data_IF_868842196471
#
_entry.id   IF_868842196471
#
_cell.length_a   1.000
_cell.length_b   1.000
_cell.length_c   1.000
_cell.angle_alpha   90.00
_cell.angle_beta   90.00
_cell.angle_gamma   90.00
#
_symmetry.space_group_name_H-M   'P 1'
#
loop_
_entity.id
_entity.type
_entity.pdbx_description
1 polymer ?
#
# COMPACT_ATOMS: atom_id res chain seq x y z
N UNK A 1 -0.34 16.33 -3.27
CA UNK A 1 -0.35 15.23 -4.39
C UNK A 1 -2.28 14.92 -4.58
N UNK A 2 -2.52 14.61 -5.73
CA UNK A 2 -4.41 14.44 -5.55
C UNK A 2 -4.22 12.56 -5.71
N UNK A 3 -5.36 12.20 -5.26
CA UNK A 3 -5.89 10.64 -5.45
C UNK A 3 -7.62 10.74 -5.53
N UNK A 4 -7.62 9.78 -6.52
CA UNK A 4 -9.25 9.53 -7.38
C UNK A 4 -9.95 8.80 -6.21
N UNK A 5 -10.65 8.73 -5.10
CA UNK A 5 -11.63 8.01 -4.39
C UNK A 5 -12.92 7.56 -5.47
N UNK A 6 -12.89 6.25 -5.34
CA UNK A 6 -13.98 5.73 -5.75
C UNK A 6 -15.33 5.54 -4.94
N UNK A 7 -16.10 5.75 -5.54
CA UNK A 7 -17.68 5.23 -4.73
C UNK A 7 -17.78 3.94 -5.33
N UNK A 8 -17.92 2.37 -4.83
CA UNK A 8 -18.42 1.70 -5.49
C UNK A 8 -19.58 1.32 -4.71
N UNK A 9 -20.36 0.20 -5.19
CA UNK A 9 -21.52 -0.92 -5.16
C UNK A 9 -21.27 -2.04 -5.05
N UNK A 10 -20.90 -3.09 -4.15
CA UNK A 10 -20.74 -4.34 -4.32
C UNK A 10 -21.77 -5.00 -3.57
N UNK A 11 -22.61 -5.63 -4.74
CA UNK A 11 -23.58 -6.50 -5.27
C UNK A 11 -23.08 -8.06 -4.21
N UNK A 12 -23.92 -8.72 -3.45
CA UNK A 12 -23.27 -9.93 -2.47
C UNK A 12 -24.58 -10.77 -3.27
N UNK A 13 -25.51 -10.55 -3.16
CA UNK A 13 -26.50 -11.41 -3.92
C UNK A 13 -27.61 -10.47 -4.25
N UNK A 14 -29.19 -10.78 -4.92
CA UNK A 14 -29.86 -10.01 -5.95
C UNK A 14 -30.89 -8.67 -4.81
N UNK A 15 -30.47 -8.80 -3.64
CA UNK A 15 -31.16 -7.80 -2.62
C UNK A 15 -30.42 -7.28 -1.87
N UNK A 16 -28.74 -7.70 -1.41
CA UNK A 16 -27.80 -7.00 -0.74
C UNK A 16 -26.98 -6.15 -2.22
N UNK A 17 -26.59 -5.25 -1.56
CA UNK A 17 -25.77 -4.35 -2.40
C UNK A 17 -25.04 -3.25 -0.99
N UNK A 18 -23.72 -3.28 -1.31
CA UNK A 18 -23.21 -2.92 0.18
C UNK A 18 -21.69 -1.47 -0.66
N UNK A 19 -22.70 -0.67 0.07
CA UNK A 19 -21.44 0.97 -1.03
C UNK A 19 -19.99 0.64 -0.23
N UNK A 20 -19.57 0.83 -0.94
CA UNK A 20 -17.91 0.91 -0.62
C UNK A 20 -16.86 2.50 -0.73
N UNK A 21 -16.12 2.88 -0.23
CA UNK A 21 -15.27 3.98 -0.44
C UNK A 21 -13.73 3.37 -0.78
N UNK A 22 -13.87 3.20 -2.23
CA UNK A 22 -11.44 2.84 -2.48
C UNK A 22 -10.89 4.15 -2.55
N UNK A 23 -9.94 3.81 -3.24
CA UNK A 23 -8.63 4.61 -3.88
C UNK A 23 -8.99 3.60 -5.45
N UNK A 24 -8.88 4.83 -6.61
CA UNK A 24 -9.22 4.35 -7.92
C UNK A 24 -8.21 3.03 -8.45
N UNK A 25 -6.83 3.13 -8.02
CA UNK A 25 -6.02 1.97 -8.03
C UNK A 25 -6.23 0.72 -7.01
N UNK A 26 -7.18 0.38 -6.26
CA UNK A 26 -7.76 -1.02 -5.52
C UNK A 26 -8.79 -1.15 -6.37
N UNK A 27 -9.41 -0.52 -6.80
CA UNK A 27 -10.60 -1.53 -7.95
C UNK A 27 -10.81 -2.12 -8.42
N UNK A 28 -9.06 -3.00 -9.23
CA UNK A 28 -9.14 -4.05 -9.79
C UNK A 28 -8.91 -5.13 -8.62
N UNK A 29 -8.48 -4.94 -7.63
CA UNK A 29 -8.53 -5.34 -6.72
C UNK A 29 -10.06 -5.96 -5.96
N UNK A 30 -10.23 -4.94 -5.78
CA UNK A 30 -12.36 -5.39 -5.24
C UNK A 30 -12.75 -6.07 -6.64
N UNK A 31 -12.92 -5.93 -7.29
CA UNK A 31 -12.98 -6.67 -8.58
C UNK A 31 -12.74 -8.12 -8.64
N UNK A 32 -11.75 -7.90 -8.84
CA UNK A 32 -11.53 -9.84 -8.66
C UNK A 32 -11.49 -10.06 -7.42
N UNK A 33 -11.36 -9.67 -6.36
CA UNK A 33 -12.18 -10.44 -4.89
C UNK A 33 -13.77 -10.90 -4.84
N UNK A 34 -15.19 -10.01 -6.11
CA UNK A 34 -16.08 -9.92 -5.56
C UNK A 34 -16.75 -10.39 -7.35
N UNK A 35 -16.20 -10.63 -8.30
CA UNK A 35 -16.33 -10.41 -9.70
C UNK A 35 -16.17 -9.01 -10.19
N UNK A 36 -15.70 -9.17 -11.58
CA UNK A 36 -16.41 -8.08 -12.08
C UNK A 36 -17.89 -7.25 -12.18
N UNK A 37 -18.73 -7.88 -12.42
CA UNK A 37 -19.90 -8.45 -12.78
C UNK A 37 -20.89 -7.80 -11.76
N UNK A 38 -19.92 -7.85 -9.69
CA UNK A 38 -20.38 -7.27 -8.98
C UNK A 38 -20.48 -6.02 -8.35
N UNK A 39 -19.42 -5.48 -9.17
CA UNK A 39 -19.06 -4.15 -8.69
C UNK A 39 -19.13 -3.46 -9.76
N UNK A 40 -20.17 -2.30 -9.20
CA UNK A 40 -20.55 -0.93 -9.88
C UNK A 40 -19.83 -0.02 -9.49
N UNK A 41 -19.27 1.08 -10.10
CA UNK A 41 -19.24 2.27 -10.00
C UNK A 41 -19.95 3.53 -9.97
N UNK A 42 -20.54 4.30 -8.87
CA UNK A 42 -21.51 5.20 -8.25
C UNK A 42 -21.29 6.50 -8.90
N UNK A 43 -19.49 6.43 -8.73
CA UNK A 43 -19.08 8.10 -8.40
C UNK A 43 -17.71 8.16 -8.53
N UNK A 44 -16.54 9.07 -8.86
CA UNK A 44 -15.31 9.52 -8.40
C UNK A 44 -15.19 10.77 -7.99
N UNK A 45 -14.21 11.00 -7.14
CA UNK A 45 -13.63 12.11 -7.06
C UNK A 45 -12.48 12.45 -6.79
N UNK A 46 -11.29 13.55 -6.84
CA UNK A 46 -10.51 13.88 -6.14
C UNK A 46 -10.56 14.27 -4.99
N UNK A 47 -9.56 13.95 -4.25
CA UNK A 47 -9.56 14.37 -2.71
C UNK A 47 -7.48 14.52 -2.96
N UNK A 48 -7.21 15.85 -1.75
CA UNK A 48 -5.61 15.48 -1.68
C UNK A 48 -5.12 14.04 -0.84
N UNK A 49 -4.32 13.97 -1.36
CA UNK A 49 -3.71 12.70 -0.91
C UNK A 49 -3.09 12.58 0.40
N UNK A 50 -3.39 11.32 1.32
CA UNK A 50 -1.82 11.61 2.42
C UNK A 50 -0.68 11.87 2.43
N UNK A 51 -0.34 12.82 3.17
CA UNK A 51 1.04 13.31 2.93
C UNK A 51 2.03 12.38 2.74
N UNK A 52 1.59 11.06 3.88
CA UNK A 52 2.52 9.75 3.74
C UNK A 52 1.99 8.15 2.48
N UNK A 53 1.54 9.50 1.58
CA UNK A 53 0.86 7.82 0.66
C UNK A 53 2.51 7.58 -0.09
N UNK A 54 2.70 6.04 -0.12
CA UNK A 54 3.30 5.62 -0.50
C UNK A 54 3.30 4.37 -1.52
N UNK A 55 3.66 3.96 -2.91
CA UNK A 55 3.27 3.06 -3.38
C UNK A 55 3.68 1.80 -2.77
N UNK A 56 4.58 1.42 -2.11
CA UNK A 56 5.06 0.39 -1.78
C UNK A 56 4.58 -0.13 -0.20
N UNK A 57 3.84 0.92 0.66
CA UNK A 57 3.53 1.05 1.77
C UNK A 57 1.95 0.50 0.89
N UNK A 58 1.07 0.66 0.10
CA UNK A 58 -0.13 0.77 0.23
C UNK A 58 -0.14 -0.96 -0.86
N UNK A 59 1.14 -1.31 -1.30
CA UNK A 59 1.43 -2.69 -1.92
C UNK A 59 1.21 -3.79 -0.83
N UNK A 60 1.72 -3.39 0.26
CA UNK A 60 2.04 -4.49 1.40
C UNK A 60 0.23 -4.17 1.89
N UNK A 61 0.04 -3.20 2.35
CA UNK A 61 -1.68 -2.94 2.81
C UNK A 61 -2.64 -3.75 1.98
N UNK A 62 -2.35 -3.32 0.79
CA UNK A 62 -3.21 -4.28 -0.57
C UNK A 62 -3.31 -5.63 -0.25
N UNK A 63 -1.98 -6.63 -0.16
CA UNK A 63 -1.41 -7.51 -0.05
C UNK A 63 -2.38 -8.58 1.15
N UNK A 64 -2.23 -7.52 2.39
CA UNK A 64 -2.67 -7.87 3.75
C UNK A 64 -4.28 -8.22 3.94
N UNK A 65 -4.76 -7.16 2.83
CA UNK A 65 -5.99 -6.84 2.33
C UNK A 65 -7.07 -8.13 1.72
N UNK A 66 -6.25 -8.38 0.70
CA UNK A 66 -6.80 -8.78 -0.59
C UNK A 66 -6.60 -10.61 -0.45
N UNK A 67 -5.42 -10.30 -0.29
CA UNK A 67 -4.56 -11.67 -0.64
C UNK A 67 -4.68 -12.73 0.78
N UNK A 68 -5.43 -12.44 1.39
CA UNK A 68 -5.68 -13.42 3.06
C UNK A 68 -5.96 -15.17 2.79
N UNK A 69 -6.43 -15.51 1.77
CA UNK A 69 -7.10 -16.34 1.27
C UNK A 69 -5.98 -17.25 -0.03
N UNK A 70 -5.81 -16.45 -1.37
CA UNK A 70 -5.16 -17.04 -1.90
C UNK A 70 -3.70 -16.20 -2.22
N UNK A 71 -3.12 -16.78 -1.79
CA UNK A 71 -1.23 -16.20 -2.43
C UNK A 71 -1.70 -15.95 -3.78
N UNK A 72 -0.98 -15.11 -3.95
CA UNK A 72 -1.29 -14.42 -5.44
C UNK A 72 -2.18 -14.37 -6.73
N UNK A 73 -3.45 -13.98 -6.17
CA UNK A 73 -4.73 -13.63 -6.70
C UNK A 73 -4.54 -12.26 -6.98
N UNK A 74 -3.65 -11.33 -6.04
CA UNK A 74 -3.73 -10.24 -5.87
C UNK A 74 -2.51 -9.42 -7.08
N UNK A 75 -1.56 -10.30 -7.06
CA UNK A 75 -0.47 -10.63 -8.30
C UNK A 75 -0.87 -10.78 -9.99
N UNK A 76 -1.57 -11.02 -9.76
CA UNK A 76 -2.73 -11.28 -11.36
C UNK A 76 -2.87 -10.30 -11.53
N UNK A 77 -3.08 -9.32 -10.49
CA UNK A 77 -4.03 -8.14 -10.93
C UNK A 77 -3.06 -7.04 -10.89
N UNK A 78 -1.81 -7.54 -10.21
CA UNK A 78 -0.98 -6.39 -10.14
C UNK A 78 0.40 -6.85 -10.52
N UNK A 79 0.57 -7.20 -11.70
CA UNK A 79 2.05 -8.23 -11.66
C UNK A 79 3.39 -6.88 -11.64
N UNK A 80 3.35 -6.07 -11.64
CA UNK A 80 4.45 -4.94 -11.11
C UNK A 80 4.06 -4.66 -9.96
N UNK A 81 3.01 -4.85 -9.06
CA UNK A 81 3.15 -4.63 -7.56
C UNK A 81 3.19 -2.75 -7.43
N UNK A 82 3.68 -2.53 -6.48
CA UNK A 82 3.83 -0.94 -6.17
C UNK A 82 4.09 0.29 -7.64
N UNK A 83 4.95 -0.59 -8.43
CA UNK A 83 5.65 0.36 -9.21
C UNK A 83 3.79 0.37 -10.12
N UNK A 84 2.63 -0.66 -10.69
CA UNK A 84 1.44 -0.27 -11.37
C UNK A 84 0.50 0.67 -10.01
N UNK A 85 0.87 0.40 -9.18
CA UNK A 85 -0.18 1.65 -7.98
C UNK A 85 0.37 2.76 -8.27
N UNK A 86 1.96 2.99 -8.27
CA UNK A 86 2.57 4.38 -8.86
C UNK A 86 1.66 4.62 -10.03
N UNK A 87 1.60 4.30 -11.41
CA UNK A 87 1.09 4.54 -12.49
C UNK A 87 -0.11 4.44 -12.66
N UNK A 88 -1.37 3.80 -12.12
CA UNK A 88 -2.44 4.16 -11.64
C UNK A 88 -3.05 5.17 -10.93
N UNK A 89 -2.09 5.81 -9.64
CA UNK A 89 -2.04 6.86 -9.11
C UNK A 89 -1.48 8.14 -9.68
N UNK A 90 -1.15 8.05 -10.49
CA UNK A 90 -0.43 9.20 -11.23
C UNK A 90 0.64 9.70 -10.56
N UNK A 91 1.22 9.10 -9.91
CA UNK A 91 2.85 9.28 -9.28
C UNK A 91 3.86 8.99 -9.91
N UNK A 92 4.94 9.56 -9.95
CA UNK A 92 6.61 8.54 -10.09
C UNK A 92 6.19 7.78 -8.99
N UNK A 93 6.70 6.61 -10.14
CA UNK A 93 7.50 5.32 -9.31
C UNK A 93 8.68 5.78 -8.70
N UNK A 94 8.60 5.45 -7.10
CA UNK A 94 9.66 5.93 -6.50
C UNK A 94 9.91 4.23 -6.62
N UNK A 95 11.52 4.69 -7.39
CA UNK A 95 12.57 3.73 -7.22
C UNK A 95 12.62 2.75 -5.64
N UNK A 96 12.17 1.48 -5.73
CA UNK A 96 12.60 1.02 -3.85
C UNK A 96 13.74 1.13 -3.50
N UNK A 97 13.48 2.24 -3.17
CA UNK A 97 14.87 2.86 -2.16
C UNK A 97 15.50 1.73 -1.02
N UNK A 98 16.09 1.48 -1.94
CA UNK A 98 16.87 -0.32 -0.75
C UNK A 98 17.40 -0.08 0.40
N UNK A 99 16.62 1.10 1.38
CA UNK A 99 17.59 1.34 2.94
C UNK A 99 16.08 0.92 3.30
N UNK A 100 15.84 -0.10 4.43
CA UNK A 100 15.35 -0.55 5.41
C UNK A 100 15.59 0.74 6.50
N UNK A 101 14.13 1.33 6.59
CA UNK A 101 14.02 2.41 7.18
C UNK A 101 14.18 1.69 8.71
N UNK A 102 15.78 1.87 9.08
CA UNK A 102 15.87 1.59 10.47
C UNK A 102 15.44 2.76 11.37
N UNK A 103 14.35 1.94 12.22
CA UNK A 103 13.92 2.49 13.56
C UNK A 103 15.07 3.10 14.67
N UNK A 104 15.67 4.20 14.45
CA UNK A 104 16.33 4.68 15.29
C UNK A 104 15.69 4.94 16.59
N UNK A 105 15.52 4.00 17.66
CA UNK A 105 15.47 4.29 19.11
C UNK A 105 16.29 4.86 19.46
N UNK A 106 16.13 6.76 19.32
CA UNK A 106 16.97 7.06 20.19
C UNK A 106 16.78 6.55 21.49
N UNK A 107 17.93 6.28 22.63
CA UNK A 107 18.13 6.41 23.83
C UNK A 107 18.19 4.96 24.36
N UNK A 108 19.32 4.63 24.43
CA UNK A 108 19.83 4.54 25.38
C UNK A 108 21.54 4.12 25.81
N UNK A 109 21.92 4.89 26.66
CA UNK A 109 23.23 3.91 26.87
C UNK A 109 24.84 5.15 26.43
N UNK A 110 24.56 6.59 26.69
CA UNK A 110 26.11 6.82 27.15
C UNK A 110 26.87 6.40 27.98
N UNK A 111 28.42 5.58 27.76
CA UNK A 111 29.05 5.17 27.89
C UNK A 111 30.34 5.98 27.83
N UNK A 112 30.91 6.97 28.50
CA UNK A 112 32.50 7.64 28.02
C UNK A 112 33.76 6.88 28.13
N UNK A 113 34.50 7.40 27.46
CA UNK A 113 35.42 6.83 27.21
C UNK A 113 36.78 6.47 28.14
N UNK A 114 37.27 5.87 28.68
CA UNK A 114 39.07 5.77 28.77
C UNK A 114 39.70 5.33 28.19
N UNK A 115 40.06 5.67 27.36
CA UNK A 115 42.00 4.99 26.33
C UNK A 115 42.78 5.31 27.18
N UNK A 116 43.48 3.52 27.43
CA UNK A 116 45.20 4.17 28.04
C UNK A 116 45.70 3.03 27.60
N UNK A 117 46.65 3.29 25.79
CA UNK A 117 48.17 2.29 25.56
C UNK A 117 48.40 1.30 26.01
N UNK A 118 49.03 0.53 25.00
CA UNK A 118 50.06 -0.63 24.61
C UNK A 118 51.52 -0.09 25.43
N UNK A 119 52.25 -0.42 25.43
CA UNK A 119 52.92 -2.03 24.73
C UNK A 119 53.52 -3.16 25.46
N UNK A 120 53.60 -4.49 24.97
CA UNK A 120 54.24 -5.55 24.89
C UNK A 120 55.80 -5.27 25.31
N UNK A 121 55.90 -6.55 26.50
CA UNK A 121 57.94 -7.08 26.27
C UNK A 121 57.28 -8.44 27.05
#
# INVERSE_FOLDING_TARGET
>A
MKLTEVTALVHKDAVLAIPVVVWAHELPALRNEHGEDRVEVLGEREVDAPEDFNPGNEWLRLQRKYDRRELGALHRVYPMGAAQIAQLAGVAPQSATDEPQAVIRDGVGKAPKKAKAEPAA
#
